data_IF_889830717318
#
_entry.id   IF_889830717318
#
_cell.length_a   1.000
_cell.length_b   1.000
_cell.length_c   1.000
_cell.angle_alpha   90.00
_cell.angle_beta   90.00
_cell.angle_gamma   90.00
#
_symmetry.space_group_name_H-M   'P 1'
#
loop_
_entity.id
_entity.type
_entity.pdbx_description
1 polymer ?
#
# COMPACT_ATOMS: atom_id res chain seq x y z
N UNK A 1 47.62 -15.86 40.06
CA UNK A 1 46.42 -15.93 40.66
C UNK A 1 45.83 -14.11 40.63
N UNK A 2 45.27 -14.24 39.21
CA UNK A 2 44.49 -12.93 38.80
C UNK A 2 43.19 -13.02 38.97
N UNK A 3 42.43 -12.35 39.56
CA UNK A 3 40.98 -12.51 40.14
C UNK A 3 41.00 -11.23 38.96
N UNK A 4 39.95 -11.97 37.74
CA UNK A 4 38.80 -11.04 36.70
C UNK A 4 37.89 -11.04 37.57
N UNK A 5 37.44 -9.17 37.82
CA UNK A 5 36.66 -8.49 38.18
C UNK A 5 35.33 -9.00 36.71
N UNK A 6 34.39 -9.64 37.17
CA UNK A 6 33.12 -9.66 36.19
C UNK A 6 32.58 -8.25 37.07
N UNK A 7 32.49 -7.03 36.56
CA UNK A 7 31.42 -6.13 36.71
C UNK A 7 30.49 -6.36 36.38
N UNK A 8 28.82 -6.41 36.89
CA UNK A 8 27.39 -6.87 36.76
C UNK A 8 27.36 -5.81 35.40
N UNK A 9 26.47 -5.75 34.54
CA UNK A 9 25.99 -5.29 33.44
C UNK A 9 25.10 -4.65 34.32
N UNK A 10 24.90 -2.99 34.19
CA UNK A 10 23.90 -2.22 34.56
C UNK A 10 22.81 -2.90 33.53
N UNK A 11 21.17 -3.02 34.21
CA UNK A 11 20.42 -3.34 33.43
C UNK A 11 20.19 -1.94 32.64
N UNK A 12 19.83 -1.72 31.47
CA UNK A 12 19.90 -0.85 30.09
C UNK A 12 18.81 -0.72 30.83
N UNK A 13 18.90 0.91 31.22
CA UNK A 13 18.05 1.81 31.42
C UNK A 13 16.35 1.65 30.35
N UNK A 14 14.89 2.05 31.56
CA UNK A 14 13.90 2.01 30.91
C UNK A 14 13.70 2.08 28.99
N UNK A 15 14.61 3.31 28.80
CA UNK A 15 15.15 3.78 27.52
C UNK A 15 15.54 2.90 26.84
N UNK A 16 16.99 2.27 26.98
CA UNK A 16 17.60 1.20 26.19
C UNK A 16 16.52 -0.04 25.75
N UNK A 17 15.27 -0.55 26.69
CA UNK A 17 14.45 -1.40 26.62
C UNK A 17 13.70 -0.91 26.07
N UNK A 18 13.16 0.22 25.92
CA UNK A 18 11.95 0.74 24.95
C UNK A 18 12.84 1.09 23.57
N UNK A 19 13.70 1.48 23.42
CA UNK A 19 14.24 1.55 22.11
C UNK A 19 14.58 0.22 21.25
N UNK A 20 15.26 -0.96 22.43
CA UNK A 20 15.35 -2.00 21.73
C UNK A 20 14.05 -3.04 20.93
N UNK A 21 13.06 -2.46 22.10
CA UNK A 21 11.69 -3.05 21.73
C UNK A 21 11.07 -2.72 20.37
N UNK A 22 11.04 -1.02 20.19
CA UNK A 22 10.78 -0.23 19.13
C UNK A 22 11.43 -0.86 18.09
N UNK A 23 12.74 -1.07 18.24
CA UNK A 23 13.59 -1.31 16.78
C UNK A 23 13.37 -2.83 16.31
N UNK A 24 12.71 -3.56 17.24
CA UNK A 24 12.17 -5.28 16.96
C UNK A 24 11.08 -5.12 16.26
N UNK A 25 10.27 -4.23 16.79
CA UNK A 25 8.65 -3.93 16.28
C UNK A 25 9.04 -2.88 14.34
N UNK A 26 9.92 -2.34 14.34
CA UNK A 26 10.02 -1.96 12.90
C UNK A 26 11.21 -2.54 11.88
N UNK A 27 10.67 -2.35 10.49
CA UNK A 27 11.15 -2.62 9.60
C UNK A 27 10.41 -4.14 9.25
N UNK A 28 11.16 -4.98 8.57
CA UNK A 28 11.22 -6.39 8.07
C UNK A 28 9.86 -7.54 9.19
N UNK A 29 10.35 -7.12 10.45
CA UNK A 29 10.76 -7.96 11.77
C UNK A 29 11.04 -9.24 11.32
N UNK A 30 12.11 -9.64 10.70
CA UNK A 30 12.54 -10.62 10.08
C UNK A 30 12.56 -12.12 11.16
N UNK A 31 12.87 -11.29 12.32
CA UNK A 31 13.88 -12.32 13.76
C UNK A 31 12.21 -13.23 14.09
N UNK A 32 11.10 -12.68 13.66
CA UNK A 32 9.56 -12.96 14.07
C UNK A 32 9.83 -13.86 12.54
N UNK A 33 9.61 -13.23 11.61
CA UNK A 33 9.66 -14.30 10.57
C UNK A 33 10.00 -15.84 10.68
N UNK A 34 11.59 -15.80 10.81
CA UNK A 34 12.44 -17.02 11.08
C UNK A 34 11.89 -17.61 12.53
N UNK A 35 11.69 -17.08 13.11
CA UNK A 35 10.68 -17.70 14.56
C UNK A 35 9.38 -18.37 14.16
N UNK A 36 8.59 -17.68 13.44
CA UNK A 36 7.31 -18.40 12.76
C UNK A 36 7.45 -19.49 11.84
N UNK A 37 8.31 -19.50 10.81
CA UNK A 37 8.68 -20.49 10.04
C UNK A 37 8.90 -22.38 10.58
N UNK A 38 9.29 -22.16 11.81
CA UNK A 38 9.22 -23.63 12.30
C UNK A 38 7.93 -23.34 13.48
N UNK A 39 6.64 -22.59 13.30
CA UNK A 39 5.45 -22.74 13.91
C UNK A 39 4.35 -24.01 13.31
N UNK A 40 3.26 -23.81 13.86
CA UNK A 40 2.34 -24.89 13.27
C UNK A 40 1.72 -23.59 12.22
N UNK A 41 1.34 -24.44 11.19
CA UNK A 41 0.75 -24.11 9.81
C UNK A 41 -0.27 -22.54 10.00
N UNK A 42 -1.59 -22.90 10.71
CA UNK A 42 -1.75 -21.29 11.11
C UNK A 42 -1.58 -20.24 11.88
N UNK A 43 -0.46 -20.47 12.73
CA UNK A 43 0.09 -19.43 12.82
C UNK A 43 1.11 -18.54 11.93
N UNK A 44 1.68 -19.47 10.49
CA UNK A 44 2.26 -18.96 9.56
C UNK A 44 1.36 -18.58 8.54
N UNK A 45 -0.25 -18.92 8.49
CA UNK A 45 -0.73 -18.32 8.09
C UNK A 45 -1.48 -16.89 8.13
N UNK A 46 -1.94 -16.59 9.80
CA UNK A 46 -1.87 -15.49 10.29
C UNK A 46 -0.98 -14.42 10.29
N UNK A 47 0.70 -14.40 10.32
CA UNK A 47 1.38 -13.73 10.29
C UNK A 47 1.90 -13.68 8.62
N UNK A 48 1.34 -14.44 7.50
CA UNK A 48 1.15 -14.20 6.08
C UNK A 48 0.06 -13.36 5.68
N UNK A 49 -1.12 -13.36 6.71
CA UNK A 49 -2.19 -12.59 6.20
C UNK A 49 -1.31 -11.17 6.91
N UNK A 50 -1.11 -11.09 7.72
CA UNK A 50 -0.91 -9.47 8.12
C UNK A 50 -0.17 -8.62 7.03
N UNK A 51 1.55 -9.82 6.95
CA UNK A 51 1.97 -9.24 6.18
C UNK A 51 1.51 -8.98 5.00
N UNK A 52 0.64 -9.69 4.27
CA UNK A 52 0.07 -9.60 2.93
C UNK A 52 -0.91 -8.11 3.10
N UNK A 53 -1.52 -8.20 4.43
CA UNK A 53 -2.47 -6.59 4.38
C UNK A 53 -1.27 -5.80 4.14
N UNK A 54 -0.54 -5.60 4.48
CA UNK A 54 0.53 -4.57 4.89
C UNK A 54 1.36 -4.59 3.74
N UNK A 55 1.56 -5.67 2.75
CA UNK A 55 1.86 -5.28 1.38
C UNK A 55 1.66 -4.24 0.14
N UNK A 56 0.14 -4.48 0.34
CA UNK A 56 -0.75 -3.26 -0.04
C UNK A 56 -0.31 -1.83 -0.14
N UNK A 57 0.81 -1.36 0.81
CA UNK A 57 0.98 0.28 1.02
C UNK A 57 2.57 -0.04 1.11
N UNK A 58 2.98 -1.35 0.63
CA UNK A 58 4.73 -1.54 0.26
C UNK A 58 5.26 -2.09 1.44
N UNK A 59 4.76 -2.54 2.61
CA UNK A 59 5.07 -2.68 3.72
C UNK A 59 4.97 -4.47 3.77
N UNK A 60 6.13 -4.58 4.02
CA UNK A 60 6.59 -5.79 4.96
C UNK A 60 6.59 -6.25 6.44
N UNK A 61 5.30 -5.76 7.09
CA UNK A 61 5.59 -5.81 8.54
C UNK A 61 4.01 -6.36 9.26
N UNK A 62 4.23 -7.41 10.35
CA UNK A 62 2.23 -7.70 10.28
C UNK A 62 2.01 -6.93 11.70
N UNK A 63 2.81 -6.55 12.11
CA UNK A 63 2.34 -5.85 13.05
C UNK A 63 1.95 -4.12 12.57
N UNK A 64 2.21 -3.70 11.17
CA UNK A 64 1.63 -2.88 10.33
C UNK A 64 0.78 -3.87 9.81
N UNK A 65 0.29 -4.47 9.12
CA UNK A 65 -0.82 -5.37 8.85
C UNK A 65 -1.96 -5.16 9.71
N UNK A 66 -1.31 -5.87 10.88
CA UNK A 66 -2.69 -6.03 12.07
C UNK A 66 -3.10 -4.37 12.41
N UNK A 67 -2.58 -3.40 12.79
CA UNK A 67 -2.43 -2.09 12.63
C UNK A 67 -4.03 -1.44 11.26
N UNK A 68 -3.42 -1.91 10.35
CA UNK A 68 -4.34 -1.35 9.23
C UNK A 68 -5.49 -2.50 8.85
N UNK A 69 -5.17 -3.51 9.32
CA UNK A 69 -6.84 -4.21 9.30
C UNK A 69 -7.72 -3.86 10.86
N UNK A 70 -7.05 -3.55 11.92
CA UNK A 70 -7.90 -2.45 12.89
C UNK A 70 -8.48 -1.42 12.03
N UNK A 71 -7.46 -0.63 11.07
CA UNK A 71 -7.82 0.53 10.37
C UNK A 71 -9.47 0.31 9.53
N UNK A 72 -9.59 -0.67 8.83
CA UNK A 72 -10.51 -1.48 8.21
C UNK A 72 -11.88 -1.59 9.04
N UNK A 73 -11.24 -2.14 9.65
CA UNK A 73 -12.68 -2.95 11.04
C UNK A 73 -13.47 -1.15 11.68
N UNK A 74 -12.70 0.08 11.16
CA UNK A 74 -13.45 0.71 12.18
C UNK A 74 -13.97 1.66 10.70
N UNK A 75 -13.55 1.61 9.79
CA UNK A 75 -14.07 2.20 8.53
C UNK A 75 -15.43 1.36 8.29
N UNK A 76 -15.35 0.10 7.80
CA UNK A 76 -16.53 -0.79 7.59
C UNK A 76 -16.04 -2.81 8.04
N UNK A 77 -16.57 -2.72 9.29
CA UNK A 77 -16.10 -4.11 9.40
C UNK A 77 -16.46 -4.98 7.81
N UNK A 78 -17.50 -4.95 7.24
CA UNK A 78 -18.08 -5.42 5.68
C UNK A 78 -17.18 -5.59 4.91
N UNK A 79 -16.51 -4.38 4.52
CA UNK A 79 -15.41 -3.97 3.79
C UNK A 79 -13.71 -5.08 4.06
N UNK A 80 -13.92 -5.01 5.62
CA UNK A 80 -12.18 -5.41 6.04
C UNK A 80 -12.66 -7.61 6.00
N UNK A 81 -13.81 -7.21 6.15
CA UNK A 81 -14.29 -8.90 5.81
C UNK A 81 -13.85 -9.47 4.29
N UNK A 82 -14.41 -8.81 3.35
CA UNK A 82 -14.49 -8.60 2.08
C UNK A 82 -12.98 -9.33 2.03
N UNK A 83 -11.70 -8.08 2.35
CA UNK A 83 -10.64 -7.78 2.05
C UNK A 83 -9.86 -9.22 2.70
N UNK A 84 -10.31 -9.40 3.54
CA UNK A 84 -9.49 -10.65 4.54
C UNK A 84 -10.14 -12.03 3.56
N UNK A 85 -11.15 -12.23 2.79
CA UNK A 85 -11.09 -13.43 2.04
C UNK A 85 -10.80 -13.29 0.64
N UNK A 86 -11.15 -11.91 0.27
CA UNK A 86 -10.05 -12.04 -1.05
C UNK A 86 -8.74 -12.33 -1.17
N UNK A 87 -8.08 -11.91 0.00
CA UNK A 87 -6.91 -12.19 0.87
C UNK A 87 -6.41 -14.00 1.11
N UNK A 88 -7.34 -14.36 1.71
CA UNK A 88 -7.33 -15.84 1.97
C UNK A 88 -7.25 -16.68 1.22
N UNK A 89 -8.78 -16.72 0.26
CA UNK A 89 -8.50 -17.17 -1.58
C UNK A 89 -7.40 -17.09 -2.31
N UNK A 90 -6.85 -15.83 -2.33
CA UNK A 90 -5.65 -15.72 -3.34
C UNK A 90 -4.50 -16.23 -2.51
N UNK A 91 -4.37 -16.30 -1.59
CA UNK A 91 -3.37 -17.20 -0.56
C UNK A 91 -3.48 -18.97 -0.75
N UNK A 92 -4.65 -18.96 -0.66
CA UNK A 92 -4.85 -20.71 -0.79
C UNK A 92 -4.68 -21.06 -2.37
N UNK A 93 -5.08 -19.98 -3.07
CA UNK A 93 -4.76 -20.42 -4.77
C UNK A 93 -3.51 -20.45 -4.74
N UNK A 94 -2.34 -19.35 -4.26
CA UNK A 94 -1.26 -19.64 -4.17
C UNK A 94 0.03 -21.06 -3.70
N UNK A 95 -0.58 -21.41 -2.61
CA UNK A 95 -0.72 -22.82 -1.77
C UNK A 95 -0.95 -24.03 -3.18
N UNK A 96 -2.23 -24.19 -3.57
CA UNK A 96 -2.84 -25.19 -4.40
C UNK A 96 -1.75 -25.44 -5.65
N UNK A 97 -1.70 -24.00 -6.19
CA UNK A 97 -0.69 -23.75 -7.28
C UNK A 97 0.74 -24.80 -6.95
N UNK A 98 0.77 -24.21 -5.97
CA UNK A 98 2.83 -25.05 -5.34
C UNK A 98 3.86 -23.67 -5.58
N UNK A 99 3.17 -22.76 -5.41
CA UNK A 99 3.92 -21.14 -5.39
C UNK A 99 5.33 -21.15 -3.95
N UNK A 100 5.84 -20.94 -4.54
CA UNK A 100 7.47 -21.16 -3.55
C UNK A 100 6.77 -20.45 -1.56
N UNK A 101 7.34 -20.92 -1.11
CA UNK A 101 6.64 -20.99 0.53
C UNK A 101 6.89 -19.40 0.88
N UNK A 102 8.54 -19.28 0.63
CA UNK A 102 8.99 -17.91 1.19
C UNK A 102 8.15 -16.94 0.85
N UNK A 103 7.55 -16.86 -0.40
CA UNK A 103 6.94 -15.97 -0.95
C UNK A 103 5.18 -15.89 -0.58
N UNK A 104 4.63 -16.88 -0.59
CA UNK A 104 3.58 -17.27 0.28
C UNK A 104 3.39 -16.96 1.63
N UNK A 105 4.69 -17.31 2.44
CA UNK A 105 4.40 -16.69 3.86
C UNK A 105 4.64 -15.08 3.64
N UNK A 106 5.64 -14.98 3.24
CA UNK A 106 5.64 -13.40 2.99
C UNK A 106 4.69 -12.31 2.85
N UNK A 107 3.39 -12.67 2.22
CA UNK A 107 1.79 -12.14 1.95
C UNK A 107 1.95 -11.51 0.79
N UNK A 108 2.96 -12.00 -0.48
CA UNK A 108 3.27 -11.60 -1.96
C UNK A 108 1.95 -12.10 -2.56
N UNK A 109 1.04 -13.11 -2.45
CA UNK A 109 0.14 -13.81 -3.21
C UNK A 109 -1.26 -12.89 -2.63
N UNK A 110 -1.16 -12.68 -1.01
CA UNK A 110 -2.33 -12.03 -0.75
C UNK A 110 -2.79 -10.65 -1.01
N UNK A 111 -1.79 -9.76 -1.40
CA UNK A 111 -2.42 -8.39 -1.06
C UNK A 111 -3.28 -8.21 -2.20
N UNK A 112 -3.11 -8.52 -3.81
CA UNK A 112 -3.61 -8.50 -4.63
C UNK A 112 -5.49 -8.73 -4.54
N UNK A 113 -5.33 -9.77 -3.99
CA UNK A 113 -6.95 -10.84 -4.05
C UNK A 113 -7.42 -9.95 -2.33
N UNK A 114 -6.96 -8.91 -1.61
CA UNK A 114 -7.52 -8.24 -0.85
C UNK A 114 -7.83 -6.88 -1.47
N UNK A 115 -7.02 -6.39 -2.19
CA UNK A 115 -7.30 -5.05 -3.25
C UNK A 115 -8.46 -5.01 -3.74
N UNK A 116 -8.84 -6.45 -4.55
CA UNK A 116 -10.05 -6.71 -5.43
C UNK A 116 -10.90 -6.87 -4.56
N UNK A 117 -11.10 -7.39 -3.64
CA UNK A 117 -12.28 -7.88 -2.56
C UNK A 117 -12.78 -6.64 -1.62
N UNK A 118 -11.70 -5.94 -1.10
CA UNK A 118 -12.07 -4.40 -0.68
C UNK A 118 -13.00 -3.04 -1.70
N UNK A 119 -12.27 -3.20 -3.01
CA UNK A 119 -13.06 -2.95 -4.08
C UNK A 119 -14.23 -2.85 -4.65
N UNK A 120 -14.46 -4.62 -5.02
CA UNK A 120 -15.45 -5.24 -5.09
C UNK A 120 -16.65 -4.44 -4.09
N UNK A 121 -16.38 -4.39 -2.62
CA UNK A 121 -17.41 -4.13 -1.75
C UNK A 121 -17.47 -2.62 -1.83
N UNK A 122 -16.78 -1.84 -1.91
CA UNK A 122 -17.01 -0.04 -2.14
C UNK A 122 -18.23 -0.04 -3.53
N UNK A 123 -17.46 -0.62 -4.73
CA UNK A 123 -18.27 -0.40 -5.79
C UNK A 123 -19.70 -1.04 -6.35
N UNK A 124 -19.96 -2.66 -5.84
CA UNK A 124 -20.88 -3.46 -5.79
C UNK A 124 -21.73 -3.42 -4.39
N UNK A 125 -21.81 -2.69 -3.18
CA UNK A 125 -22.81 -3.06 -1.63
C UNK A 125 -22.23 -1.14 -1.29
N UNK A 126 -21.71 -0.63 -1.70
CA UNK A 126 -21.21 0.88 -0.84
C UNK A 126 -21.03 0.57 0.78
N UNK A 127 -20.87 -0.56 1.26
CA UNK A 127 -20.56 -0.27 2.61
C UNK A 127 -21.61 -1.85 3.62
N UNK A 128 -22.93 -1.71 2.19
CA UNK A 128 -23.94 -2.56 2.80
C UNK A 128 -23.97 -3.98 2.71
N UNK A 129 -23.87 -4.78 3.73
CA UNK A 129 -24.33 -6.20 3.66
C UNK A 129 -24.93 -7.53 2.61
N UNK A 130 -23.87 -7.20 1.50
CA UNK A 130 -24.58 -7.75 0.59
C UNK A 130 -23.62 -9.22 0.09
N UNK A 131 -24.29 -9.99 0.88
CA UNK A 131 -23.72 -11.75 1.03
C UNK A 131 -23.61 -11.99 -0.40
N UNK A 132 -24.33 -11.98 -1.53
CA UNK A 132 -23.81 -12.26 -2.57
C UNK A 132 -22.70 -11.85 -3.57
N UNK A 133 -22.23 -11.47 -2.45
CA UNK A 133 -20.67 -11.03 -3.09
C UNK A 133 -19.31 -11.72 -2.39
N UNK A 134 -19.33 -12.71 -2.14
CA UNK A 134 -18.73 -13.25 -1.06
C UNK A 134 -18.54 -14.71 -2.11
N UNK A 135 -18.94 -15.22 -2.84
CA UNK A 135 -18.09 -15.71 -4.29
C UNK A 135 -17.84 -15.21 -5.11
N UNK A 136 -17.75 -13.97 -5.96
CA UNK A 136 -17.12 -13.09 -6.50
C UNK A 136 -15.74 -12.38 -6.21
N UNK A 137 -16.31 -12.03 -4.97
CA UNK A 137 -14.79 -12.24 -4.40
C UNK A 137 -13.53 -13.01 -4.13
N UNK A 138 -14.27 -14.20 -4.03
CA UNK A 138 -13.22 -15.71 -3.62
C UNK A 138 -12.61 -16.01 -4.99
N UNK A 139 -13.26 -15.44 -5.91
CA UNK A 139 -13.39 -15.76 -7.49
C UNK A 139 -12.40 -15.09 -7.73
N UNK A 140 -12.32 -13.45 -7.54
CA UNK A 140 -11.88 -12.26 -7.54
C UNK A 140 -10.14 -12.68 -6.89
N UNK A 141 -10.23 -12.94 -5.90
CA UNK A 141 -8.72 -12.76 -5.30
C UNK A 141 -7.87 -14.42 -5.80
N UNK A 142 -8.80 -15.40 -6.28
CA UNK A 142 -7.79 -16.61 -6.77
C UNK A 142 -7.28 -15.86 -8.43
N UNK A 143 -8.24 -15.10 -8.96
CA UNK A 143 -7.82 -15.09 -10.20
C UNK A 143 -6.50 -13.90 -10.52
N UNK A 144 -6.64 -13.42 -9.42
CA UNK A 144 -5.32 -12.19 -8.80
C UNK A 144 -4.10 -13.35 -8.75
N UNK A 145 -4.33 -14.64 -8.51
CA UNK A 145 -3.28 -15.41 -7.82
C UNK A 145 -2.57 -15.98 -9.15
N UNK A 146 -3.35 -16.56 -10.11
CA UNK A 146 -3.57 -17.37 -11.31
C UNK A 146 -2.57 -16.06 -12.26
N UNK A 147 -3.15 -14.54 -12.62
CA UNK A 147 -2.40 -13.38 -13.03
C UNK A 147 -0.69 -13.02 -12.44
N UNK A 148 -0.53 -12.88 -11.29
CA UNK A 148 0.51 -13.07 -10.53
C UNK A 148 1.46 -14.33 -10.72
N UNK A 149 0.92 -14.97 -11.08
CA UNK A 149 2.10 -16.29 -11.32
C UNK A 149 2.59 -16.35 -12.46
N UNK A 150 1.73 -16.00 -13.07
CA UNK A 150 1.47 -15.59 -15.03
C UNK A 150 2.62 -14.26 -15.33
N UNK A 151 2.63 -13.14 -14.56
CA UNK A 151 3.24 -11.76 -14.97
C UNK A 151 4.90 -12.32 -14.12
N UNK A 152 4.79 -12.90 -13.46
CA UNK A 152 6.59 -12.68 -12.19
C UNK A 152 7.58 -13.52 -12.70
N UNK A 153 7.01 -14.51 -14.17
CA UNK A 153 8.46 -14.82 -14.62
C UNK A 153 8.79 -13.96 -15.88
N UNK A 154 7.60 -12.83 -16.59
CA UNK A 154 7.98 -11.98 -17.43
C UNK A 154 8.63 -10.80 -17.12
N UNK A 155 8.04 -10.05 -15.87
CA UNK A 155 8.87 -8.78 -15.50
C UNK A 155 9.97 -8.97 -14.80
N UNK A 156 9.95 -10.29 -14.29
CA UNK A 156 11.20 -10.30 -13.46
C UNK A 156 12.61 -10.88 -14.22
N UNK A 157 12.21 -11.22 -15.87
CA UNK A 157 13.32 -10.44 -16.68
C UNK A 157 13.92 -9.29 -16.42
N UNK A 158 13.01 -8.16 -16.39
CA UNK A 158 13.44 -7.07 -16.34
C UNK A 158 13.53 -6.55 -14.74
N UNK A 159 13.97 -7.42 -13.82
CA UNK A 159 13.79 -6.35 -12.74
C UNK A 159 12.56 -5.99 -12.07
N UNK A 160 11.33 -6.04 -12.44
CA UNK A 160 10.30 -5.22 -12.40
C UNK A 160 9.21 -6.27 -11.07
N UNK A 161 8.49 -5.80 -9.45
CA UNK A 161 7.98 -6.37 -9.29
C UNK A 161 6.54 -6.61 -10.09
N UNK A 162 5.61 -7.40 -10.16
CA UNK A 162 4.11 -7.94 -10.22
C UNK A 162 3.47 -6.23 -9.72
N UNK A 163 3.85 -6.23 -9.19
CA UNK A 163 2.74 -5.02 -8.19
C UNK A 163 1.45 -5.28 -8.20
N UNK A 164 0.75 -3.86 -8.61
CA UNK A 164 -1.39 -4.08 -8.39
C UNK A 164 -1.62 -4.45 -9.87
N UNK A 165 -1.20 -5.00 -10.69
CA UNK A 165 -0.92 -5.49 -12.07
C UNK A 165 -2.56 -6.03 -12.33
N UNK A 166 -2.33 -7.22 -11.10
CA UNK A 166 -3.34 -8.41 -10.98
C UNK A 166 -4.96 -7.31 -10.45
N UNK A 167 -4.43 -6.92 -9.44
CA UNK A 167 -5.95 -6.65 -8.90
C UNK A 167 -6.45 -5.50 -9.61
N UNK A 168 -5.99 -4.47 -10.56
CA UNK A 168 -5.93 -3.13 -11.28
C UNK A 168 -7.06 -4.33 -12.45
N UNK A 169 -6.34 -5.18 -12.85
CA UNK A 169 -6.93 -5.92 -14.23
C UNK A 169 -8.41 -6.47 -13.79
N UNK A 170 -8.26 -7.66 -12.70
CA UNK A 170 -9.61 -8.43 -11.94
C UNK A 170 -10.53 -7.43 -11.82
N UNK A 171 -10.22 -6.19 -11.28
CA UNK A 171 -11.32 -5.61 -10.83
C UNK A 171 -11.57 -4.59 -12.18
N UNK A 172 -10.90 -4.31 -13.15
CA UNK A 172 -11.51 -3.51 -14.00
C UNK A 172 -12.08 -4.57 -15.13
N UNK A 173 -12.17 -5.81 -14.99
CA UNK A 173 -12.31 -6.43 -15.90
C UNK A 173 -13.95 -7.51 -14.91
N UNK A 174 -14.10 -7.23 -13.83
CA UNK A 174 -15.64 -7.63 -13.04
C UNK A 174 -16.48 -6.51 -13.17
N UNK A 175 -15.92 -5.26 -12.76
CA UNK A 175 -16.67 -3.91 -12.90
C UNK A 175 -17.88 -3.83 -14.40
N UNK A 176 -16.81 -4.35 -15.35
CA UNK A 176 -16.99 -4.25 -16.66
C UNK A 176 -18.51 -5.39 -16.80
N UNK A 177 -17.94 -6.66 -16.63
CA UNK A 177 -18.78 -8.09 -16.62
C UNK A 177 -20.08 -7.71 -15.85
N UNK A 178 -19.72 -6.88 -14.77
CA UNK A 178 -21.57 -6.45 -14.30
C UNK A 178 -22.14 -5.38 -14.65
N UNK A 179 -21.33 -4.76 -14.95
CA UNK A 179 -21.94 -3.80 -16.12
C UNK A 179 -22.53 -2.63 -15.05
N UNK A 180 -21.95 -1.02 -15.76
CA UNK A 180 -22.58 0.12 -14.76
C UNK A 180 -23.63 0.02 -14.39
N UNK A 181 -24.75 -0.14 -15.51
CA UNK A 181 -26.24 0.19 -15.59
C UNK A 181 -26.82 -1.39 -15.40
N UNK A 182 -26.45 -2.28 -14.96
CA UNK A 182 -27.61 -3.88 -14.74
C UNK A 182 -28.07 -3.36 -13.09
N UNK A 183 -29.38 -3.73 -13.82
CA UNK A 183 -30.45 -3.54 -12.16
C UNK A 183 -30.47 -4.35 -11.55
N UNK A 184 -29.51 -5.78 -11.97
CA UNK A 184 -29.93 -6.85 -11.04
C UNK A 184 -28.66 -6.88 -9.91
N UNK A 185 -27.82 -5.90 -9.95
CA UNK A 185 -26.70 -6.16 -9.95
C UNK A 185 -26.35 -5.00 -9.12
N UNK A 186 -26.08 -4.48 -7.96
CA UNK A 186 -25.80 -3.66 -6.87
C UNK A 186 -24.61 -2.96 -7.42
N UNK A 187 -24.71 -1.14 -8.10
CA UNK A 187 -23.14 -0.80 -8.75
C UNK A 187 -23.50 0.99 -7.84
N UNK A 188 -22.28 1.24 -7.50
CA UNK A 188 -21.70 2.49 -7.18
C UNK A 188 -20.60 3.20 -8.36
N UNK A 189 -21.54 3.61 -9.87
CA UNK A 189 -20.11 4.09 -10.16
C UNK A 189 -19.30 5.02 -10.12
N UNK A 190 -18.43 4.78 -10.56
CA UNK A 190 -17.34 6.14 -10.00
C UNK A 190 -17.24 7.35 -11.11
N UNK A 191 -17.34 8.24 -10.01
CA UNK A 191 -17.61 9.79 -11.14
C UNK A 191 -16.43 10.34 -11.61
N UNK A 192 -16.41 11.00 -12.92
CA UNK A 192 -14.91 11.72 -13.73
C UNK A 192 -14.64 13.07 -12.44
N UNK A 193 -13.37 13.39 -11.99
CA UNK A 193 -12.60 14.38 -11.24
C UNK A 193 -13.29 15.76 -11.76
N UNK A 194 -13.35 15.48 -13.13
CA UNK A 194 -13.62 16.92 -13.68
C UNK A 194 -14.91 17.46 -14.39
N UNK A 195 -16.32 16.54 -13.73
CA UNK A 195 -17.16 16.84 -13.49
C UNK A 195 -17.75 18.01 -12.89
N UNK A 196 -19.07 19.01 -13.98
CA UNK A 196 -19.26 19.75 -12.95
C UNK A 196 -19.71 20.05 -11.56
N UNK A 197 -19.28 20.51 -10.70
CA UNK A 197 -19.42 21.02 -9.18
C UNK A 197 -20.52 21.68 -9.62
N UNK A 198 -21.44 21.03 -8.57
CA UNK A 198 -22.86 21.98 -7.89
C UNK A 198 -22.18 23.71 -7.66
N UNK A 199 -22.96 24.69 -8.25
CA UNK A 199 -22.41 26.11 -7.91
C UNK A 199 -21.78 26.54 -6.62
N UNK A 200 -22.33 25.85 -5.44
CA UNK A 200 -22.37 26.26 -4.17
C UNK A 200 -20.76 26.41 -3.56
N UNK A 201 -19.71 25.69 -4.14
CA UNK A 201 -18.61 26.02 -3.61
C UNK A 201 -17.13 26.56 -4.42
N UNK A 202 -17.50 27.51 -4.45
CA UNK A 202 -16.57 28.86 -5.19
C UNK A 202 -15.50 28.80 -4.29
N UNK A 203 -15.21 28.79 -3.11
CA UNK A 203 -14.12 29.05 -2.06
C UNK A 203 -13.34 27.70 -1.67
N UNK A 204 -11.85 27.53 -1.84
CA UNK A 204 -11.24 26.60 -1.00
C UNK A 204 -11.05 26.52 -0.32
N UNK A 205 -11.28 25.49 0.77
CA UNK A 205 -10.84 25.20 2.27
C UNK A 205 -9.97 24.79 2.58
N UNK A 206 -9.09 25.47 3.13
CA UNK A 206 -7.86 25.05 3.01
C UNK A 206 -7.78 24.04 4.29
N UNK A 207 -8.51 24.01 5.62
CA UNK A 207 -8.42 22.63 6.59
C UNK A 207 -8.40 21.43 6.17
N UNK A 208 -9.79 21.71 4.55
CA UNK A 208 -10.38 20.41 4.39
C UNK A 208 -9.23 19.74 3.46
N UNK A 209 -8.38 20.73 2.52
CA UNK A 209 -7.14 20.37 1.71
C UNK A 209 -6.42 19.43 2.74
N UNK A 210 -5.70 20.45 3.87
CA UNK A 210 -4.78 19.33 4.45
C UNK A 210 -5.46 18.15 5.22
N UNK A 211 -6.43 18.33 4.87
CA UNK A 211 -7.16 16.73 5.79
C UNK A 211 -7.46 15.83 4.71
N UNK A 212 -7.43 16.24 3.27
CA UNK A 212 -7.70 15.69 2.14
C UNK A 212 -6.04 14.71 1.85
N UNK A 213 -4.96 15.81 2.10
CA UNK A 213 -3.62 15.65 2.20
C UNK A 213 -3.58 13.93 3.12
N UNK A 214 -4.10 13.62 4.35
CA UNK A 214 -3.75 12.54 5.10
C UNK A 214 -4.88 11.52 4.66
N UNK A 215 -6.04 12.04 3.98
CA UNK A 215 -6.94 10.82 3.96
C UNK A 215 -6.87 10.46 2.32
N UNK A 216 -5.66 10.95 1.60
CA UNK A 216 -4.75 10.39 0.35
C UNK A 216 -4.01 8.88 1.02
N UNK A 217 -3.40 9.03 1.90
CA UNK A 217 -3.13 7.87 2.39
C UNK A 217 -3.68 6.42 3.05
N UNK A 218 -4.90 7.20 3.62
CA UNK A 218 -6.40 6.03 3.92
C UNK A 218 -7.00 5.14 2.32
N UNK A 219 -7.29 5.82 1.65
CA UNK A 219 -7.72 5.88 0.39
C UNK A 219 -7.02 4.92 -0.51
N UNK A 220 -5.62 4.51 0.07
CA UNK A 220 -5.33 3.26 -0.61
C UNK A 220 -5.90 2.16 -0.44
N UNK A 221 -6.84 2.20 0.60
CA UNK A 221 -7.73 1.05 1.37
C UNK A 221 -8.77 1.59 1.26
N UNK A 222 -9.25 2.12 0.47
CA UNK A 222 -10.64 2.80 0.37
C UNK A 222 -11.16 3.44 2.20
N UNK A 223 -10.58 3.80 2.98
CA UNK A 223 -10.65 4.27 4.06
C UNK A 223 -10.61 6.03 3.93
N UNK A 224 -12.01 6.24 4.35
CA UNK A 224 -12.27 8.14 3.73
C UNK A 224 -12.15 9.03 5.05
N UNK A 225 -12.38 8.07 6.01
CA UNK A 225 -12.72 9.29 7.51
C UNK A 225 -11.06 9.27 8.24
N UNK A 226 -10.94 10.10 9.14
CA UNK A 226 -9.95 10.67 9.54
C UNK A 226 -9.18 9.32 10.51
N UNK A 227 -9.84 8.94 11.38
CA UNK A 227 -9.62 7.93 12.43
C UNK A 227 -8.91 6.78 12.12
N UNK A 228 -9.55 5.55 10.76
CA UNK A 228 -8.81 4.72 10.39
C UNK A 228 -7.66 5.18 9.50
N UNK A 229 -7.63 6.60 8.70
CA UNK A 229 -6.55 7.11 7.70
C UNK A 229 -5.22 7.53 8.74
N UNK A 230 -5.74 8.03 9.70
CA UNK A 230 -4.43 8.20 10.85
C UNK A 230 -3.77 6.61 11.40
N UNK A 231 -4.68 5.96 11.65
CA UNK A 231 -4.22 4.25 11.95
C UNK A 231 -3.16 3.81 10.49
N UNK A 232 -3.90 3.90 9.63
CA UNK A 232 -3.05 3.55 8.44
C UNK A 232 -1.28 4.15 8.68
N UNK A 233 -1.54 5.63 8.52
CA UNK A 233 -0.40 6.02 9.12
C UNK A 233 0.67 5.64 9.14
N UNK A 234 -0.18 5.51 10.84
CA UNK A 234 0.80 5.53 11.79
C UNK A 234 1.33 4.16 11.97
N UNK A 235 1.02 2.90 11.10
CA UNK A 235 1.08 1.50 10.68
C UNK A 235 2.06 1.65 9.76
N UNK A 236 2.46 2.73 8.56
CA UNK A 236 3.58 3.27 7.74
C UNK A 236 4.47 3.49 8.50
N UNK A 237 4.29 4.78 9.39
CA UNK A 237 5.69 5.79 10.34
C UNK A 237 6.01 4.21 11.23
N UNK A 238 5.53 3.28 11.93
CA UNK A 238 5.91 2.35 12.51
C UNK A 238 6.66 1.19 11.62
N UNK A 239 6.59 0.91 10.21
CA UNK A 239 7.22 0.45 9.67
C UNK A 239 8.39 1.29 9.40
N UNK A 240 8.58 2.56 8.81
CA UNK A 240 9.67 3.48 8.02
C UNK A 240 8.76 5.17 8.35
N UNK A 241 9.41 5.70 9.33
CA UNK A 241 9.26 7.16 9.17
C UNK A 241 9.11 7.95 7.62
N UNK A 242 10.79 7.27 7.43
CA UNK A 242 10.78 8.22 5.76
C UNK A 242 10.09 7.29 4.72
N UNK A 243 9.52 6.54 4.70
CA UNK A 243 8.14 5.95 3.91
C UNK A 243 6.86 6.90 4.06
N UNK A 244 6.66 6.95 5.82
CA UNK A 244 5.38 7.93 5.91
C UNK A 244 5.53 9.26 5.55
N UNK A 245 6.97 9.63 5.58
CA UNK A 245 7.00 11.09 4.74
C UNK A 245 6.93 10.94 3.35
N UNK A 246 7.21 10.30 3.04
CA UNK A 246 6.99 10.01 0.95
C UNK A 246 5.51 9.46 0.89
N UNK A 247 4.49 9.41 1.47
CA UNK A 247 3.39 8.82 1.42
C UNK A 247 2.73 10.85 2.13
N UNK A 248 2.82 11.10 2.53
CA UNK A 248 2.54 12.73 3.10
C UNK A 248 2.82 13.43 1.27
N UNK A 249 4.02 13.80 1.56
CA UNK A 249 4.76 14.25 0.56
C UNK A 249 3.79 14.10 -1.09
N UNK A 250 4.07 13.04 -0.88
CA UNK A 250 3.51 12.32 -2.59
C UNK A 250 1.88 12.34 -2.58
N UNK A 251 1.11 12.51 -1.47
CA UNK A 251 -0.17 12.68 -1.54
C UNK A 251 -0.23 14.04 -1.59
N UNK A 252 0.28 15.07 -0.88
CA UNK A 252 0.29 16.74 -0.63
C UNK A 252 0.78 17.19 -2.47
N UNK A 253 1.64 16.56 -3.29
CA UNK A 253 2.13 16.67 -4.00
C UNK A 253 0.89 16.64 -5.14
N UNK A 254 -0.11 15.32 -5.01
CA UNK A 254 -0.91 15.19 -5.91
C UNK A 254 -2.22 15.98 -6.01
N UNK A 255 -2.46 16.06 -4.45
CA UNK A 255 -3.43 17.24 -4.34
C UNK A 255 -3.07 18.38 -4.99
N UNK A 256 -1.60 18.86 -4.90
CA UNK A 256 -1.94 20.33 -6.01
C UNK A 256 -2.00 20.32 -7.18
N UNK A 257 -1.56 19.10 -7.53
CA UNK A 257 -1.54 18.74 -8.89
C UNK A 257 -2.89 18.85 -9.47
N UNK A 258 -3.91 18.24 -8.84
CA UNK A 258 -5.48 18.44 -8.78
C UNK A 258 -6.11 19.54 -8.66
N UNK A 259 -5.37 20.48 -7.51
CA UNK A 259 -5.93 21.77 -7.88
C UNK A 259 -5.47 22.66 -9.74
N UNK A 260 -4.48 22.09 -9.82
CA UNK A 260 -3.58 22.96 -11.27
C UNK A 260 -4.48 22.36 -12.22
N UNK A 261 -5.42 21.73 -12.18
CA UNK A 261 -6.21 20.79 -13.16
C UNK A 261 -7.29 21.36 -12.63
N UNK A 262 -8.11 21.79 -12.02
CA UNK A 262 -9.17 22.26 -11.44
C UNK A 262 -10.38 21.19 -11.35
N UNK A 263 -9.43 20.04 -10.38
CA UNK A 263 -10.41 19.18 -10.26
C UNK A 263 -11.46 19.35 -8.99
N UNK A 264 -12.56 18.68 -8.96
CA UNK A 264 -13.25 18.87 -8.18
C UNK A 264 -13.02 19.07 -6.51
N UNK A 265 -13.81 19.63 -5.81
CA UNK A 265 -13.06 20.26 -4.52
C UNK A 265 -13.39 18.99 -3.42
N UNK A 266 -14.66 17.90 -3.50
CA UNK A 266 -14.87 17.23 -3.13
C UNK A 266 -14.03 16.03 -3.22
N UNK A 267 -13.54 15.79 -4.17
CA UNK A 267 -12.46 14.96 -4.96
C UNK A 267 -11.26 15.20 -3.85
N UNK A 268 -11.04 16.53 -3.68
CA UNK A 268 -9.52 16.74 -3.19
C UNK A 268 -9.94 16.47 -1.45
N UNK A 269 -10.78 17.02 -1.12
CA UNK A 269 -11.51 16.73 0.54
C UNK A 269 -11.78 15.41 0.73
N UNK A 270 -12.12 14.34 -0.11
CA UNK A 270 -12.51 13.39 0.02
C UNK A 270 -10.83 12.36 -0.33
N UNK A 271 -9.65 12.85 -0.22
CA UNK A 271 -8.50 12.37 -0.34
C UNK A 271 -8.08 11.40 -1.91
N UNK A 272 -9.05 11.51 -2.36
CA UNK A 272 -9.21 10.32 -3.79
C UNK A 272 -8.16 10.88 -4.62
N UNK A 273 -8.04 12.28 -4.91
CA UNK A 273 -6.82 12.46 -5.86
C UNK A 273 -5.13 12.58 -5.02
N UNK A 274 -5.04 12.21 -3.79
CA UNK A 274 -3.94 11.48 -2.88
C UNK A 274 -3.09 10.17 -3.49
N UNK A 275 -4.07 8.89 -3.14
CA UNK A 275 -3.71 8.19 -3.26
C UNK A 275 -2.63 7.56 -4.45
N UNK A 276 -2.72 7.86 -5.00
CA UNK A 276 -2.19 7.58 -6.26
C UNK A 276 -0.45 8.57 -6.19
N UNK A 277 -0.70 9.69 -6.09
CA UNK A 277 0.67 10.41 -5.91
C UNK A 277 1.45 9.36 -4.86
N UNK A 278 0.97 8.93 -3.72
CA UNK A 278 1.36 8.57 -2.38
C UNK A 278 2.11 7.65 -2.71
N UNK A 279 1.43 6.27 -3.75
CA UNK A 279 2.08 5.31 -4.04
C UNK A 279 3.22 5.71 -4.82
N UNK A 280 2.78 6.30 -5.87
CA UNK A 280 4.07 6.80 -6.43
C UNK A 280 5.12 7.44 -5.69
N UNK A 281 5.10 8.34 -4.93
CA UNK A 281 6.19 8.55 -4.15
C UNK A 281 7.17 7.71 -3.38
N UNK A 282 6.42 6.64 -2.40
CA UNK A 282 6.68 5.40 -1.69
C UNK A 282 7.54 4.45 -2.73
N UNK A 283 7.07 4.15 -4.05
CA UNK A 283 8.01 3.32 -4.85
C UNK A 283 9.19 3.21 -4.83
N UNK A 284 9.46 4.69 -5.12
CA UNK A 284 10.60 5.19 -5.56
C UNK A 284 11.35 5.47 -3.96
N UNK A 285 10.89 5.15 -2.85
CA UNK A 285 11.42 5.54 -1.62
C UNK A 285 11.77 3.74 -1.28
N UNK A 286 11.16 2.72 -1.57
CA UNK A 286 11.39 1.39 -1.53
C UNK A 286 12.24 0.80 -2.59
N UNK A 287 12.55 1.19 -3.78
CA UNK A 287 13.29 0.90 -4.66
C UNK A 287 14.49 1.58 -5.00
N UNK A 288 15.21 2.34 -4.34
CA UNK A 288 15.84 3.43 -4.80
C UNK A 288 16.41 3.68 -3.18
N UNK A 289 18.14 3.63 -3.48
CA UNK A 289 18.91 4.10 -2.13
C UNK A 289 18.63 5.81 -2.32
N UNK A 290 18.69 6.17 -0.57
CA UNK A 290 17.79 7.30 -0.68
C UNK A 290 19.16 8.65 -0.56
N UNK A 291 18.75 9.64 -1.60
CA UNK A 291 20.12 10.63 -2.17
C UNK A 291 18.75 11.64 -2.58
N UNK A 292 19.71 12.67 -2.77
CA UNK A 292 18.99 14.28 -3.60
C UNK A 292 18.38 13.93 -4.45
N UNK A 293 18.95 13.29 -5.20
CA UNK A 293 18.81 12.78 -6.63
C UNK A 293 17.05 11.82 -6.76
N UNK A 294 17.68 10.96 -6.07
CA UNK A 294 15.99 9.99 -5.87
C UNK A 294 14.68 11.17 -4.90
N UNK A 295 15.14 11.84 -4.12
CA UNK A 295 13.94 12.31 -3.42
C UNK A 295 13.35 13.68 -4.70
N UNK A 296 14.05 13.97 -5.98
CA UNK A 296 13.49 14.57 -6.92
C UNK A 296 13.15 13.55 -7.96
N UNK A 297 13.38 12.29 -8.13
CA UNK A 297 12.52 11.00 -8.86
C UNK A 297 11.39 10.98 -8.24
N UNK A 298 11.41 10.48 -6.35
CA UNK A 298 9.64 10.35 -6.15
C UNK A 298 9.09 11.63 -6.34
N UNK A 299 9.35 13.00 -6.05
CA UNK A 299 8.53 13.98 -6.22
C UNK A 299 8.34 14.16 -8.19
N UNK A 300 8.73 13.68 -8.76
CA UNK A 300 8.66 13.71 -10.74
C UNK A 300 7.49 12.45 -10.51
N UNK A 301 7.68 11.21 -9.88
CA UNK A 301 7.24 10.35 -10.04
C UNK A 301 5.34 10.50 -9.57
N UNK A 302 5.75 11.30 -8.17
CA UNK A 302 4.24 11.68 -7.30
C UNK A 302 3.53 12.76 -8.37
N UNK A 303 4.26 13.59 -9.22
CA UNK A 303 3.40 14.04 -10.52
C UNK A 303 3.02 13.06 -11.29
N UNK A 304 3.85 12.73 -11.56
CA UNK A 304 3.46 11.99 -13.15
C UNK A 304 2.39 11.19 -13.04
N UNK A 305 1.93 10.74 -11.90
CA UNK A 305 0.91 9.72 -11.10
C UNK A 305 -0.24 10.41 -10.93
N UNK A 306 -0.13 11.30 -10.53
CA UNK A 306 -1.56 12.20 -9.86
C UNK A 306 -1.91 12.87 -11.61
N UNK A 307 -1.37 13.26 -12.70
CA UNK A 307 -1.75 13.73 -13.66
C UNK A 307 -2.17 12.82 -14.52
N UNK A 308 -1.42 11.41 -14.91
CA UNK A 308 -2.00 9.95 -15.08
C UNK A 308 -3.67 9.81 -14.29
N UNK A 309 -3.20 9.46 -13.29
CA UNK A 309 -4.56 9.47 -12.47
C UNK A 309 -6.01 10.48 -12.77
N UNK A 310 -5.86 11.79 -12.93
CA UNK A 310 -6.79 12.30 -13.39
C UNK A 310 -6.90 12.16 -14.67
N UNK A 311 -6.57 12.14 -15.48
CA UNK A 311 -6.58 11.92 -17.04
C UNK A 311 -7.21 10.15 -17.26
N UNK A 312 -6.70 8.96 -16.41
CA UNK A 312 -7.24 7.83 -16.57
C UNK A 312 -8.81 7.84 -15.67
N UNK A 313 -9.25 8.93 -14.44
CA UNK A 313 -10.43 9.15 -13.49
C UNK A 313 -11.35 9.95 -14.74
N UNK A 314 -10.76 10.85 -15.08
CA UNK A 314 -11.91 11.15 -16.63
C UNK A 314 -12.46 10.89 -17.60
N UNK A 315 -11.27 9.72 -18.11
CA UNK A 315 -11.82 8.82 -19.22
C UNK A 315 -12.20 7.32 -18.50
N UNK A 316 -11.93 6.90 -17.48
CA UNK A 316 -12.96 5.91 -17.15
C UNK A 316 -13.91 6.13 -16.56
N UNK A 317 -14.20 7.35 -15.58
CA UNK A 317 -15.36 7.75 -15.34
C UNK A 317 -16.65 8.20 -16.03
N UNK A 318 -16.06 8.51 -17.20
CA UNK A 318 -17.24 8.76 -17.98
C UNK A 318 -17.94 7.38 -18.01
N UNK A 319 -17.73 6.25 -18.34
CA UNK A 319 -18.04 4.88 -18.08
C UNK A 319 -18.12 4.34 -16.77
N UNK A 320 -18.53 5.60 -15.83
CA UNK A 320 -18.60 4.55 -14.32
C UNK A 320 -17.46 4.00 -13.59
N UNK A 321 -16.34 3.38 -14.45
CA UNK A 321 -15.28 3.04 -14.16
C UNK A 321 -14.39 3.95 -13.17
N UNK A 322 -13.85 3.54 -11.80
CA UNK A 322 -12.58 3.92 -11.03
C UNK A 322 -11.46 3.54 -12.02
N UNK A 323 -9.97 4.35 -12.29
CA UNK A 323 -9.34 4.07 -12.44
C UNK A 323 -8.33 3.71 -11.61
N UNK A 324 -8.92 3.37 -10.33
CA UNK A 324 -8.14 2.49 -9.34
C UNK A 324 -6.21 2.77 -8.90
N UNK A 325 -5.49 1.93 -8.87
CA UNK A 325 -4.09 2.17 -8.71
C UNK A 325 -3.48 2.35 -10.11
N UNK A 326 -4.11 2.19 -11.71
CA UNK A 326 -3.39 2.08 -12.53
C UNK A 326 -2.79 2.97 -12.76
N UNK A 327 -2.84 4.31 -12.66
CA UNK A 327 -1.38 5.49 -12.25
C UNK A 327 -0.14 4.91 -11.83
N UNK A 328 -0.36 5.19 -10.27
CA UNK A 328 1.24 4.37 -9.47
C UNK A 328 1.45 3.20 -10.19
N UNK A 329 0.71 2.64 -10.69
CA UNK A 329 1.25 0.97 -11.15
C UNK A 329 2.03 1.46 -12.89
N UNK A 330 1.54 2.07 -13.50
CA UNK A 330 2.08 2.35 -14.56
C UNK A 330 3.37 3.18 -14.82
N UNK A 331 2.90 4.88 -13.86
CA UNK A 331 4.10 5.47 -13.62
C UNK A 331 5.32 4.92 -13.00
N UNK A 332 5.05 4.09 -11.64
CA UNK A 332 5.80 3.35 -10.95
C UNK A 332 6.64 2.33 -11.61
N UNK A 333 6.49 1.56 -12.77
CA UNK A 333 6.90 0.72 -13.66
C UNK A 333 7.67 2.06 -14.53
N UNK A 334 7.48 2.91 -14.79
CA UNK A 334 7.96 3.20 -16.38
C UNK A 334 9.48 4.14 -14.90
N UNK A 335 9.14 4.40 -13.79
CA UNK A 335 10.15 4.76 -13.02
C UNK A 335 11.20 3.56 -12.54
N UNK A 336 10.67 2.81 -12.40
CA UNK A 336 11.67 1.38 -12.53
C UNK A 336 12.53 0.97 -13.54
N UNK A 337 11.79 1.41 -14.89
CA UNK A 337 12.72 1.48 -16.26
C UNK A 337 13.33 2.39 -16.55
N UNK A 338 13.85 3.49 -15.67
CA UNK A 338 14.69 3.78 -16.43
C UNK A 338 16.16 4.06 -16.36
N UNK A 339 17.03 4.23 -17.36
CA UNK A 339 17.94 2.97 -17.47
C UNK A 339 19.18 4.51 -17.89
N UNK A 340 19.14 5.49 -17.39
CA UNK A 340 20.20 6.28 -16.57
C UNK A 340 21.35 5.83 -15.89
N UNK A 341 22.71 6.26 -16.13
CA UNK A 341 23.98 5.53 -15.90
C UNK A 341 24.12 5.74 -14.17
N UNK A 342 23.44 7.02 -13.65
CA UNK A 342 23.43 7.29 -12.44
C UNK A 342 22.02 7.28 -11.88
N UNK A 343 21.52 6.80 -12.50
CA UNK A 343 19.97 5.65 -11.22
C UNK A 343 20.48 4.24 -11.21
N UNK A 344 21.20 3.72 -12.01
CA UNK A 344 21.78 2.13 -11.64
C UNK A 344 22.42 1.77 -10.61
N UNK A 345 22.94 2.56 -10.24
CA UNK A 345 23.52 2.53 -8.82
C UNK A 345 22.92 2.60 -7.95
N UNK A 346 21.84 3.50 -7.57
CA UNK A 346 20.79 3.55 -6.20
C UNK A 346 19.69 3.04 -6.59
N UNK A 347 19.07 1.99 -7.76
CA UNK A 347 18.60 0.97 -7.88
C UNK A 347 18.83 0.11 -6.82
N UNK A 348 17.43 -0.50 -6.07
CA UNK A 348 17.42 -1.77 -5.54
C UNK A 348 17.03 -2.83 -6.20
N UNK A 349 17.40 -4.17 -6.49
CA UNK A 349 16.65 -5.39 -6.93
C UNK A 349 15.23 -5.54 -6.07
N UNK A 350 14.62 -6.37 -6.86
CA UNK A 350 13.38 -6.14 -6.75
C UNK A 350 13.62 -7.33 -5.55
N UNK A 351 14.12 -8.44 -5.72
CA UNK A 351 14.54 -9.65 -5.17
C UNK A 351 15.24 -9.21 -3.93
N UNK A 352 15.47 -8.01 -3.55
CA UNK A 352 16.56 -7.60 -2.13
C UNK A 352 15.68 -6.20 -1.83
N UNK A 353 14.50 -5.93 -1.88
CA UNK A 353 14.11 -4.32 -0.84
C UNK A 353 14.99 -4.00 0.34
N UNK A 354 16.21 -3.00 0.13
CA UNK A 354 16.61 -3.15 1.55
C UNK A 354 15.97 -2.12 2.42
N UNK A 355 15.03 -2.66 2.87
CA UNK A 355 14.04 -1.21 3.79
C UNK A 355 14.61 -0.84 4.03
N UNK A 356 14.28 0.74 3.81
CA UNK A 356 14.78 2.25 4.22
C UNK A 356 14.63 2.18 5.66
N UNK A 357 15.32 0.98 6.74
CA UNK A 357 15.22 1.24 8.00
C UNK A 357 15.55 2.65 8.76
N UNK A 358 14.13 2.33 9.97
CA UNK A 358 14.58 3.38 11.39
C UNK A 358 15.88 3.19 11.89
N UNK A 359 16.81 2.12 11.56
CA UNK A 359 18.29 2.07 11.63
C UNK A 359 18.65 3.38 11.17
N UNK A 360 18.81 3.58 9.50
CA UNK A 360 19.67 5.18 8.94
C UNK A 360 19.53 6.23 9.57
N UNK A 361 18.24 6.49 10.47
CA UNK A 361 17.72 7.78 11.35
C UNK A 361 18.44 7.79 12.28
N UNK A 362 18.58 6.46 13.42
CA UNK A 362 19.04 6.31 14.50
C UNK A 362 20.83 6.38 14.30
N UNK A 363 21.21 5.93 13.21
CA UNK A 363 22.72 5.97 13.04
C UNK A 363 22.96 7.46 12.66
N UNK A 364 22.51 7.93 11.79
CA UNK A 364 22.81 9.02 11.44
C UNK A 364 22.24 10.06 13.05
N UNK A 365 21.47 10.33 13.69
CA UNK A 365 21.10 10.82 14.60
C UNK A 365 22.22 10.54 16.37
N UNK A 366 22.74 8.94 16.15
CA UNK A 366 23.80 9.23 17.23
C UNK A 366 25.08 8.23 16.88
N UNK A 367 25.95 9.51 16.35
CA UNK A 367 27.46 8.43 16.27
C UNK A 367 27.97 8.34 16.98
N UNK A 368 27.41 7.73 18.11
CA UNK A 368 28.35 6.72 19.39
C UNK A 368 27.63 5.40 19.74
N UNK A 369 26.31 4.88 18.53
CA UNK A 369 26.29 3.60 18.73
C UNK A 369 26.88 2.73 17.73
N UNK A 370 27.74 3.37 16.96
CA UNK A 370 28.79 1.90 16.09
C UNK A 370 29.55 1.27 16.91
N UNK A 371 29.31 0.85 18.15
CA UNK A 371 30.10 0.20 19.31
C UNK A 371 28.99 -0.65 20.01
N UNK A 372 28.45 -1.71 19.51
CA UNK A 372 27.33 -2.71 20.14
C UNK A 372 27.54 -3.40 19.28
#
# INVERSE_FOLDING_TARGET
>A
MDFGKNTPQRPGGLKQCFVSALLYCTGEMQQLHTHMQDKFFPLQLVEGCLRGISRVILLNNPLSGALILAALLLESPWQALLGMLGLLASTFTAIILGQDCEEVSSGLYGFNGMLVALLMGVFSSAGDWYLWLLLPVCLGGAATTFLSSSLAPVLDRWDLPVSVFPFNTVLLLYLVCTGTSNPFFPNHPAQPPGAPESTNHTQLHVPQLLQGVMLGVGQIFACGTVGPSLLILVAVFLFSPILAVYALLGSGISTIAGLSMSVQHSFLYSGLSGFNGALGCMVVGVFYILSWRTHLLSIANALLSAYTDIALSNLLGVLGLPASSWAATLTGTLVLLLTGKNLKEYRIPTGKPDPVCFGYLLITASPKLHLL
#
